data_IF_903458420105
#
_entry.id   IF_903458420105
#
_cell.length_a   1.000
_cell.length_b   1.000
_cell.length_c   1.000
_cell.angle_alpha   90.00
_cell.angle_beta   90.00
_cell.angle_gamma   90.00
#
_symmetry.space_group_name_H-M   'P 1'
#
loop_
_entity.id
_entity.type
_entity.pdbx_description
1 polymer ?
#
# COMPACT_ATOMS: atom_id res chain seq x y z
N UNK A 1 -27.99 -3.97 -10.94
CA UNK A 1 -28.05 -5.13 -10.87
C UNK A 1 -27.77 -5.85 -12.18
N UNK A 2 -26.77 -6.75 -12.60
CA UNK A 2 -26.64 -7.46 -13.77
C UNK A 2 -26.89 -9.25 -13.43
N UNK A 3 -27.50 -9.63 -14.37
CA UNK A 3 -27.54 -11.35 -13.75
C UNK A 3 -27.39 -11.37 -15.53
N UNK A 4 -26.30 -12.77 -15.72
CA UNK A 4 -25.95 -13.02 -16.41
C UNK A 4 -26.50 -14.50 -16.73
N UNK A 5 -27.17 -14.89 -18.42
CA UNK A 5 -27.91 -16.01 -18.25
C UNK A 5 -26.91 -16.99 -19.58
N UNK A 6 -26.26 -18.27 -19.26
CA UNK A 6 -25.87 -18.71 -19.81
C UNK A 6 -26.69 -20.17 -20.13
N UNK A 7 -26.50 -20.22 -21.94
CA UNK A 7 -27.70 -21.66 -22.49
C UNK A 7 -26.91 -22.27 -22.84
N UNK A 8 -26.38 -23.46 -22.46
CA UNK A 8 -25.68 -24.41 -23.00
C UNK A 8 -26.47 -25.49 -23.72
N UNK A 9 -26.85 -25.92 -24.92
CA UNK A 9 -27.15 -26.57 -25.57
C UNK A 9 -26.37 -27.71 -25.96
N UNK A 10 -26.46 -28.50 -24.88
CA UNK A 10 -25.32 -29.81 -24.81
C UNK A 10 -27.10 -30.95 -25.40
N UNK A 11 -26.34 -31.83 -25.90
CA UNK A 11 -27.62 -33.18 -25.98
C UNK A 11 -28.30 -33.84 -25.50
N UNK A 12 -28.24 -32.96 -23.62
CA UNK A 12 -28.93 -33.88 -22.76
C UNK A 12 -29.92 -32.71 -22.67
N UNK A 13 -30.04 -31.72 -23.02
CA UNK A 13 -30.81 -30.79 -22.76
C UNK A 13 -30.65 -29.57 -22.51
N UNK A 14 -31.49 -28.28 -22.81
CA UNK A 14 -30.99 -26.93 -22.40
C UNK A 14 -30.50 -26.78 -20.80
N UNK A 15 -29.26 -26.56 -20.31
CA UNK A 15 -29.07 -26.40 -19.23
C UNK A 15 -28.60 -24.83 -18.75
N UNK A 16 -29.56 -24.23 -17.92
CA UNK A 16 -29.87 -22.63 -17.90
C UNK A 16 -28.63 -22.60 -16.04
N UNK A 17 -27.73 -22.13 -16.36
CA UNK A 17 -26.94 -21.51 -15.60
C UNK A 17 -26.96 -20.14 -15.12
N UNK A 18 -27.17 -19.64 -13.66
CA UNK A 18 -27.29 -19.00 -13.50
C UNK A 18 -26.35 -18.02 -12.52
N UNK A 19 -25.20 -17.18 -12.84
CA UNK A 19 -24.70 -16.18 -12.03
C UNK A 19 -25.03 -15.53 -10.71
N UNK A 20 -24.40 -15.61 -9.81
CA UNK A 20 -24.22 -14.89 -8.70
C UNK A 20 -25.25 -13.20 -9.07
N UNK A 21 -24.94 -12.52 -8.02
CA UNK A 21 -25.88 -11.20 -8.95
C UNK A 21 -24.62 -10.60 -8.14
N UNK A 22 -23.86 -9.76 -8.84
CA UNK A 22 -22.79 -8.55 -9.04
C UNK A 22 -23.42 -7.31 -8.69
N UNK A 23 -23.08 -6.31 -7.66
CA UNK A 23 -23.93 -5.31 -7.20
C UNK A 23 -22.61 -4.34 -7.44
N UNK A 24 -22.66 -3.32 -8.60
CA UNK A 24 -21.56 -2.36 -8.52
C UNK A 24 -22.41 -1.36 -8.21
N UNK A 25 -21.29 -0.19 -7.56
CA UNK A 25 -21.68 1.22 -7.24
C UNK A 25 -21.00 2.08 -7.98
N UNK A 26 -21.44 3.20 -8.36
CA UNK A 26 -20.94 4.05 -9.19
C UNK A 26 -20.53 5.45 -8.51
N UNK A 27 -18.94 5.29 -7.99
CA UNK A 27 -18.76 6.38 -7.15
C UNK A 27 -18.13 7.75 -7.97
N UNK A 28 -17.48 8.50 -7.17
CA UNK A 28 -17.15 9.77 -8.28
C UNK A 28 -15.64 9.38 -7.82
N UNK A 29 -14.67 9.90 -9.29
CA UNK A 29 -13.25 9.65 -8.86
C UNK A 29 -12.42 10.26 -7.32
N UNK A 30 -13.14 11.46 -7.12
CA UNK A 30 -12.67 12.02 -5.64
C UNK A 30 -13.01 10.92 -4.44
N UNK A 31 -14.32 10.21 -4.31
CA UNK A 31 -14.34 9.21 -3.34
C UNK A 31 -13.97 7.54 -3.47
N UNK A 32 -13.35 7.33 -4.81
CA UNK A 32 -12.58 6.39 -4.88
C UNK A 32 -11.24 6.90 -4.61
N UNK A 33 -11.01 7.61 -4.79
CA UNK A 33 -9.18 8.48 -4.26
C UNK A 33 -9.10 8.57 -2.90
N UNK A 34 -10.29 8.90 -2.47
CA UNK A 34 -10.34 8.58 -0.88
C UNK A 34 -10.45 7.44 0.04
N UNK A 35 -11.20 6.42 -0.93
CA UNK A 35 -11.02 5.14 -0.24
C UNK A 35 -9.85 4.37 -0.63
N UNK A 36 -9.32 4.50 -2.06
CA UNK A 36 -7.98 4.09 -1.75
C UNK A 36 -6.98 4.70 -1.19
N UNK A 37 -6.74 6.27 0.02
CA UNK A 37 -5.74 6.23 0.65
C UNK A 37 -6.35 6.43 1.94
N UNK A 38 -7.30 5.66 2.08
CA UNK A 38 -7.44 4.48 3.54
C UNK A 38 -7.42 3.06 3.60
N UNK A 39 -7.08 2.47 2.51
CA UNK A 39 -6.42 1.35 2.35
C UNK A 39 -5.01 1.51 2.24
N UNK A 40 -4.91 2.46 1.55
CA UNK A 40 -2.74 2.55 1.25
C UNK A 40 -2.17 2.35 3.27
N UNK A 41 -3.11 3.98 3.96
CA UNK A 41 -3.00 3.87 5.00
C UNK A 41 -3.12 2.63 5.91
N UNK A 42 -4.18 1.94 5.77
CA UNK A 42 -4.07 0.35 6.57
C UNK A 42 -2.78 -0.26 6.21
N UNK A 43 -2.46 -0.87 4.89
CA UNK A 43 -1.10 -1.36 5.07
C UNK A 43 -0.23 -0.33 5.34
N UNK A 44 -0.17 0.87 5.73
CA UNK A 44 1.47 1.41 6.00
C UNK A 44 1.30 1.28 7.46
N UNK A 45 0.01 0.97 8.19
CA UNK A 45 0.13 0.88 9.74
C UNK A 45 0.33 -0.51 10.30
N UNK A 46 -0.06 -1.52 9.12
CA UNK A 46 0.70 -3.00 9.08
C UNK A 46 2.30 -2.83 9.06
N UNK A 47 2.65 -2.43 8.06
CA UNK A 47 3.94 -2.26 7.79
C UNK A 47 4.65 -1.15 8.86
N UNK A 48 3.97 -0.59 9.53
CA UNK A 48 4.96 -0.06 10.86
C UNK A 48 5.09 -1.30 11.76
N UNK A 49 3.99 -2.15 12.38
CA UNK A 49 4.16 -2.90 13.20
C UNK A 49 4.81 -3.94 12.75
N UNK A 50 5.61 -4.12 11.71
CA UNK A 50 6.05 -5.22 11.17
C UNK A 50 7.85 -4.53 11.30
N UNK A 51 8.04 -3.39 11.34
CA UNK A 51 9.16 -2.58 11.79
C UNK A 51 9.59 -2.85 12.85
N UNK A 52 8.29 -2.17 13.76
CA UNK A 52 8.50 -2.78 15.17
C UNK A 52 8.62 -3.36 15.87
N UNK A 53 8.49 -4.06 15.57
CA UNK A 53 8.37 -5.91 15.49
C UNK A 53 9.98 -6.23 15.48
N UNK A 54 10.39 -5.90 14.43
CA UNK A 54 11.48 -6.67 13.71
C UNK A 54 12.84 -5.65 14.62
N UNK A 55 12.22 -4.51 14.59
CA UNK A 55 13.33 -3.65 15.79
C UNK A 55 13.39 -4.51 17.29
N UNK A 56 12.40 -4.82 17.89
CA UNK A 56 12.41 -5.87 19.33
C UNK A 56 13.21 -7.10 19.29
N UNK A 57 13.57 -6.95 18.08
CA UNK A 57 13.82 -8.42 17.93
C UNK A 57 15.80 -8.16 18.01
N UNK A 58 16.33 -6.68 17.74
CA UNK A 58 17.55 -6.38 17.93
C UNK A 58 18.00 -6.60 19.00
N UNK A 59 17.43 -6.61 19.79
CA UNK A 59 18.19 -6.71 21.47
C UNK A 59 19.31 -8.22 21.33
N UNK A 60 18.08 -9.20 21.23
CA UNK A 60 18.34 -10.74 21.26
C UNK A 60 19.53 -11.30 20.46
N UNK A 61 19.12 -10.84 19.25
CA UNK A 61 20.05 -10.64 17.87
C UNK A 61 21.37 -10.28 18.35
N UNK A 62 21.76 -8.92 19.19
CA UNK A 62 22.81 -8.56 19.85
C UNK A 62 23.63 -9.41 21.15
N UNK A 63 22.46 -9.89 21.59
CA UNK A 63 22.68 -10.04 23.02
C UNK A 63 22.98 -12.07 22.66
N UNK A 64 23.45 -12.31 23.90
CA UNK A 64 23.24 -14.07 24.00
C UNK A 64 21.60 -14.97 23.54
N UNK A 65 20.87 -14.57 22.84
CA UNK A 65 19.92 -15.56 22.90
C UNK A 65 19.79 -16.70 22.05
N UNK A 66 18.99 -17.34 23.31
CA UNK A 66 18.89 -18.86 23.64
C UNK A 66 18.44 -19.66 22.07
N UNK A 67 18.88 -20.83 21.94
CA UNK A 67 18.37 -21.63 20.84
C UNK A 67 16.61 -21.20 20.23
N UNK A 68 15.67 -21.58 21.36
CA UNK A 68 14.20 -21.30 21.30
C UNK A 68 13.83 -19.93 20.70
N UNK A 69 14.58 -18.68 21.32
CA UNK A 69 14.43 -17.30 20.48
C UNK A 69 14.88 -17.20 19.63
N UNK A 70 15.94 -18.12 19.24
CA UNK A 70 16.38 -17.80 17.91
C UNK A 70 15.37 -18.15 16.69
N UNK A 71 14.90 -19.59 17.17
CA UNK A 71 13.73 -20.32 16.57
C UNK A 71 12.44 -19.48 16.36
N UNK A 72 12.50 -18.71 17.41
CA UNK A 72 11.13 -17.83 17.24
C UNK A 72 10.98 -16.48 16.86
N UNK A 73 12.18 -16.03 16.55
CA UNK A 73 12.84 -14.92 15.73
C UNK A 73 12.59 -15.20 14.04
N UNK A 74 13.22 -16.85 13.70
CA UNK A 74 13.19 -17.06 12.52
C UNK A 74 11.62 -17.21 11.76
N UNK A 75 10.99 -17.59 12.82
CA UNK A 75 9.37 -18.19 12.40
C UNK A 75 8.56 -16.83 12.12
N UNK A 76 9.08 -15.54 13.06
CA UNK A 76 8.43 -14.24 12.76
C UNK A 76 8.80 -13.87 11.70
N UNK A 77 9.94 -13.92 11.22
CA UNK A 77 10.56 -13.24 9.72
C UNK A 77 9.58 -14.31 8.67
N UNK A 78 9.79 -15.55 9.02
CA UNK A 78 8.94 -16.51 7.84
C UNK A 78 7.82 -15.63 7.84
N UNK A 79 6.35 -15.52 8.91
CA UNK A 79 5.16 -14.60 8.84
C UNK A 79 5.52 -13.14 8.35
N UNK A 80 6.42 -12.11 8.70
CA UNK A 80 6.84 -10.84 7.99
C UNK A 80 6.85 -10.82 7.02
N UNK A 81 7.63 -11.74 6.14
CA UNK A 81 8.48 -11.64 4.57
C UNK A 81 6.85 -12.57 3.86
N UNK A 82 5.87 -13.16 4.13
CA UNK A 82 4.32 -12.97 3.38
C UNK A 82 3.86 -12.03 3.70
N UNK A 83 3.59 -11.18 4.86
CA UNK A 83 2.90 -9.93 5.40
C UNK A 83 3.32 -9.13 4.71
N UNK A 84 4.66 -8.73 4.05
CA UNK A 84 5.28 -7.62 3.03
C UNK A 84 4.87 -7.81 2.23
N UNK A 85 5.06 -9.29 1.55
CA UNK A 85 4.56 -9.75 -0.15
C UNK A 85 2.89 -9.64 -0.03
N UNK A 86 1.96 -9.50 0.91
CA UNK A 86 0.73 -8.98 0.63
C UNK A 86 0.82 -7.77 0.87
N UNK A 87 1.21 -6.71 1.45
CA UNK A 87 1.24 -5.42 1.50
C UNK A 87 1.55 -5.00 0.04
N UNK A 88 3.05 -5.26 -0.17
CA UNK A 88 3.14 -5.07 -1.97
C UNK A 88 2.12 -5.68 -2.83
N UNK A 89 1.35 -6.48 -2.91
CA UNK A 89 0.18 -6.64 -3.56
C UNK A 89 -0.84 -5.89 -3.65
N UNK A 90 -1.29 -5.71 -2.13
CA UNK A 90 -2.56 -4.19 -2.29
C UNK A 90 -2.25 -3.36 -2.61
N UNK A 91 -0.63 -2.70 -2.40
CA UNK A 91 -0.67 -1.58 -2.51
C UNK A 91 -1.03 -1.23 -4.31
N UNK A 92 -0.04 -2.41 -5.33
CA UNK A 92 0.29 -2.40 -6.50
C UNK A 92 -1.36 -2.52 -6.82
N UNK A 93 -2.19 -3.45 -6.05
CA UNK A 93 -3.80 -3.52 -7.13
C UNK A 93 -4.68 -1.79 -6.79
N UNK A 94 -3.99 -1.38 -5.84
CA UNK A 94 -4.61 0.11 -5.32
C UNK A 94 -3.77 1.23 -6.32
N UNK A 95 -2.90 0.98 -6.82
CA UNK A 95 -1.98 1.66 -7.54
C UNK A 95 -2.75 1.11 -9.46
N UNK A 96 -2.72 0.20 -9.78
CA UNK A 96 -3.44 -0.45 -10.74
C UNK A 96 -4.59 -0.20 -10.65
N UNK A 97 -5.49 0.02 -10.02
CA UNK A 97 -7.13 0.93 -9.71
C UNK A 97 -6.92 2.34 -10.22
N UNK A 98 -5.89 2.52 -9.37
CA UNK A 98 -5.36 4.12 -9.59
C UNK A 98 -5.79 4.90 -11.52
N UNK A 99 -4.47 3.67 -11.76
CA UNK A 99 -4.15 4.03 -12.99
C UNK A 99 -5.41 3.74 -14.17
N UNK A 100 -6.54 2.47 -14.28
CA UNK A 100 -7.48 2.24 -14.70
C UNK A 100 -8.73 3.26 -14.72
N UNK A 101 -8.73 3.95 -13.53
CA UNK A 101 -9.51 4.92 -13.50
C UNK A 101 -9.22 5.97 -13.58
N UNK A 102 -7.77 6.32 -13.93
CA UNK A 102 -7.41 7.65 -14.36
C UNK A 102 -6.94 9.07 -13.25
N UNK A 103 -6.89 7.81 -12.03
CA UNK A 103 -6.65 9.07 -10.89
C UNK A 103 -5.54 9.05 -10.47
N UNK A 104 -4.76 10.80 -10.45
CA UNK A 104 -3.58 10.86 -10.40
C UNK A 104 -2.96 11.27 -11.23
N UNK A 105 -1.67 11.75 -11.17
CA UNK A 105 -0.64 11.68 -12.22
C UNK A 105 0.34 10.87 -12.64
N UNK A 106 0.52 10.52 -14.19
CA UNK A 106 1.44 10.08 -14.05
C UNK A 106 3.30 9.67 -13.28
N UNK A 107 3.33 10.86 -12.56
CA UNK A 107 4.42 11.12 -11.95
C UNK A 107 4.16 10.76 -10.36
N UNK A 108 2.69 10.97 -9.68
CA UNK A 108 2.53 10.16 -8.44
C UNK A 108 2.47 8.75 -8.71
N UNK A 109 1.95 8.20 -9.95
CA UNK A 109 1.60 6.49 -9.79
C UNK A 109 3.41 6.07 -10.28
N UNK A 110 4.41 6.57 -10.46
CA UNK A 110 5.28 6.38 -10.67
C UNK A 110 6.38 6.50 -8.91
N UNK A 111 6.30 7.73 -8.54
CA UNK A 111 6.66 7.42 -6.77
C UNK A 111 5.91 6.58 -5.89
N UNK A 112 4.41 6.03 -6.18
CA UNK A 112 4.16 4.81 -5.44
C UNK A 112 5.15 3.86 -5.92
N UNK A 113 5.07 3.08 -7.46
CA UNK A 113 5.59 2.14 -7.96
C UNK A 113 7.46 1.95 -7.56
N UNK A 114 7.83 3.00 -7.94
CA UNK A 114 9.04 3.28 -7.48
C UNK A 114 9.68 3.14 -6.16
N UNK A 115 9.10 4.25 -5.34
CA UNK A 115 9.22 4.15 -3.83
C UNK A 115 8.60 3.40 -2.96
N UNK A 116 7.60 2.41 -3.27
CA UNK A 116 7.05 1.72 -2.58
C UNK A 116 6.71 0.67 -2.60
N UNK A 117 5.98 0.30 -4.33
CA UNK A 117 5.55 -1.19 -4.25
C UNK A 117 7.05 -1.97 -4.91
N UNK A 118 7.97 -1.50 -5.57
CA UNK A 118 9.03 -2.49 -6.33
C UNK A 118 9.72 -2.73 -5.00
N UNK A 119 10.24 -1.45 -3.87
CA UNK A 119 11.31 -1.66 -2.93
C UNK A 119 10.50 -2.71 -2.09
N UNK A 120 9.27 -2.81 -1.69
CA UNK A 120 8.53 -3.80 -0.55
C UNK A 120 8.47 -5.01 -1.47
N UNK A 121 8.35 -5.58 -2.63
CA UNK A 121 8.78 -6.91 -3.75
C UNK A 121 9.98 -7.19 -3.15
N UNK A 122 11.10 -6.27 -3.50
CA UNK A 122 12.94 -6.70 -3.36
C UNK A 122 13.30 -7.18 -2.25
N UNK A 123 12.25 -6.37 -0.74
CA UNK A 123 12.06 -6.90 0.20
C UNK A 123 12.07 -8.41 0.63
N UNK A 124 10.78 -8.26 0.42
CA UNK A 124 10.19 -9.82 0.06
C UNK A 124 10.69 -10.65 -0.39
N UNK A 125 11.62 -10.55 -1.55
CA UNK A 125 11.98 -11.36 -2.52
C UNK A 125 13.72 -11.55 -2.11
N UNK A 126 14.52 -10.81 -1.64
CA UNK A 126 15.70 -10.63 -1.53
C UNK A 126 15.80 -10.65 0.05
N UNK A 127 16.22 -9.63 1.20
CA UNK A 127 16.64 -9.16 2.84
C UNK A 127 16.17 -10.33 3.11
N UNK A 128 14.52 -10.85 3.15
CA UNK A 128 13.79 -11.56 4.49
C UNK A 128 14.13 -12.49 4.20
N UNK A 129 14.06 -13.48 2.95
CA UNK A 129 14.73 -14.41 2.23
C UNK A 129 15.90 -15.15 3.29
N UNK A 130 17.04 -14.00 3.07
CA UNK A 130 18.60 -14.39 3.04
C UNK A 130 18.65 -14.22 4.76
N UNK A 131 17.78 -13.02 5.59
CA UNK A 131 17.76 -13.11 6.95
C UNK A 131 17.58 -14.20 7.11
N UNK A 132 15.92 -15.06 6.92
CA UNK A 132 15.61 -16.33 7.41
C UNK A 132 16.84 -17.70 7.28
N UNK A 133 17.13 -17.54 6.25
CA UNK A 133 18.48 -18.58 5.75
C UNK A 133 19.58 -18.49 7.09
N UNK A 134 19.95 -17.18 7.25
CA UNK A 134 21.03 -17.26 8.12
C UNK A 134 20.52 -16.87 9.77
N UNK A 135 19.46 -17.13 9.92
CA UNK A 135 18.58 -17.37 11.59
C UNK A 135 18.50 -18.73 11.80
N UNK A 136 18.53 -19.76 10.52
CA UNK A 136 17.93 -21.18 10.71
C UNK A 136 20.10 -21.12 10.56
N UNK A 137 20.98 -20.90 10.09
CA UNK A 137 22.09 -21.35 10.27
C UNK A 137 22.30 -21.31 11.66
N UNK A 138 22.08 -20.11 12.10
CA UNK A 138 22.29 -19.62 13.56
C UNK A 138 21.97 -20.46 14.52
N UNK A 139 20.46 -21.03 14.59
CA UNK A 139 19.57 -22.03 15.06
C UNK A 139 20.54 -23.15 15.28
N UNK A 140 21.20 -23.54 14.14
CA UNK A 140 21.58 -25.09 13.71
C UNK A 140 23.28 -25.20 14.06
N UNK A 141 23.55 -23.84 14.20
CA UNK A 141 25.29 -23.96 14.42
C UNK A 141 26.00 -24.21 15.94
N UNK A 142 26.56 -25.09 16.46
CA UNK A 142 27.45 -25.85 17.28
C UNK A 142 28.56 -24.74 17.96
N UNK A 143 29.10 -23.60 16.65
CA UNK A 143 29.67 -22.82 16.83
C UNK A 143 28.85 -21.41 16.53
N UNK A 144 28.46 -20.64 17.40
CA UNK A 144 27.35 -19.77 16.89
C UNK A 144 28.09 -18.04 16.51
N UNK A 145 29.61 -17.85 17.07
CA UNK A 145 30.15 -16.79 16.58
C UNK A 145 29.89 -16.49 14.82
N UNK A 146 30.18 -16.79 13.87
CA UNK A 146 30.17 -16.53 12.66
C UNK A 146 28.72 -16.53 12.14
N UNK A 147 28.33 -17.52 12.18
CA UNK A 147 26.68 -17.58 12.28
C UNK A 147 25.91 -16.52 12.76
N UNK A 148 26.01 -16.29 14.29
CA UNK A 148 25.36 -14.80 15.00
C UNK A 148 25.46 -13.60 14.14
N UNK A 149 27.47 -13.42 13.50
CA UNK A 149 27.72 -12.01 13.30
C UNK A 149 26.55 -11.95 11.87
N UNK A 150 26.95 -12.89 11.01
CA UNK A 150 26.12 -12.73 9.63
C UNK A 150 24.76 -12.71 9.40
N UNK A 151 23.92 -13.16 10.64
CA UNK A 151 22.40 -13.32 11.26
C UNK A 151 22.08 -11.62 11.90
N UNK A 152 22.62 -11.00 12.51
CA UNK A 152 22.90 -9.33 13.06
C UNK A 152 22.82 -8.96 11.65
N UNK A 153 24.08 -9.07 10.67
CA UNK A 153 24.42 -8.34 9.87
C UNK A 153 23.00 -8.13 9.06
N UNK A 154 22.22 -9.29 8.73
CA UNK A 154 21.22 -9.72 7.64
C UNK A 154 19.96 -8.64 8.34
N UNK A 155 19.82 -8.80 9.63
CA UNK A 155 18.47 -8.53 10.41
C UNK A 155 18.99 -7.13 10.42
N UNK A 156 19.94 -6.48 10.39
CA UNK A 156 20.38 -4.66 10.34
C UNK A 156 19.99 -4.35 9.13
N UNK A 157 20.78 -5.06 7.54
CA UNK A 157 20.32 -4.89 6.77
C UNK A 157 18.15 -4.85 6.73
N UNK A 158 17.59 -5.52 7.12
CA UNK A 158 16.81 -5.72 6.78
C UNK A 158 15.80 -4.56 7.42
N UNK A 159 15.94 -4.22 9.22
CA UNK A 159 15.25 -2.93 9.56
C UNK A 159 15.70 -2.14 9.25
N UNK A 160 17.03 -1.66 8.45
CA UNK A 160 17.47 -0.23 7.47
C UNK A 160 16.40 -0.20 6.43
N UNK A 161 16.16 -1.28 5.46
CA UNK A 161 15.82 -1.63 3.85
C UNK A 161 14.18 -0.71 4.29
N UNK A 162 13.55 -1.76 5.57
CA UNK A 162 11.95 -1.36 6.12
C UNK A 162 12.11 -0.14 6.22
N UNK A 163 13.01 0.69 7.28
CA UNK A 163 12.90 2.15 7.91
C UNK A 163 12.56 3.15 6.33
N UNK A 164 13.93 2.95 5.75
CA UNK A 164 13.93 3.37 4.00
C UNK A 164 12.38 3.19 3.77
N UNK A 165 12.08 2.08 2.83
CA UNK A 165 10.34 1.68 2.86
C UNK A 165 9.28 2.66 3.42
N UNK A 166 9.50 2.67 4.53
CA UNK A 166 8.20 3.80 5.44
C UNK A 166 8.29 4.91 5.56
N UNK A 167 9.75 5.40 5.37
CA UNK A 167 9.79 6.48 4.86
C UNK A 167 9.24 7.08 3.35
N UNK A 168 9.32 6.33 2.75
CA UNK A 168 8.47 6.62 1.27
C UNK A 168 7.29 6.63 1.56
N UNK A 169 6.79 5.81 1.87
CA UNK A 169 5.72 5.68 2.16
C UNK A 169 4.73 6.81 3.14
N UNK A 170 5.35 7.57 4.01
CA UNK A 170 5.16 9.26 4.56
C UNK A 170 5.35 9.87 4.03
N UNK A 171 6.63 10.13 2.99
CA UNK A 171 6.80 10.86 1.84
C UNK A 171 5.31 11.09 0.65
N UNK A 172 5.11 9.69 0.61
CA UNK A 172 3.89 9.83 -0.29
C UNK A 172 2.54 10.29 0.31
N UNK A 173 2.14 10.03 1.50
CA UNK A 173 1.20 10.53 2.11
C UNK A 173 1.45 11.85 2.49
N UNK A 174 2.11 12.49 2.67
CA UNK A 174 2.35 13.93 2.39
C UNK A 174 2.20 14.45 1.36
N UNK A 175 2.61 13.96 0.20
CA UNK A 175 2.67 14.55 -1.04
C UNK A 175 1.03 14.58 -1.39
N UNK A 176 0.01 13.71 -1.09
CA UNK A 176 -1.21 13.62 -1.55
C UNK A 176 -2.39 14.38 -0.51
N UNK A 177 -1.48 14.55 0.51
CA UNK A 177 -2.11 15.43 1.34
C UNK A 177 -2.08 16.65 0.80
N UNK A 178 -0.85 17.65 0.23
CA UNK A 178 -0.61 18.60 -0.30
C UNK A 178 -1.39 18.52 -1.77
N UNK A 179 -1.42 17.76 -2.72
CA UNK A 179 -2.35 17.76 -3.67
C UNK A 179 -3.81 18.23 -3.13
N UNK A 180 -3.99 17.18 -2.28
CA UNK A 180 -5.34 17.24 -2.01
C UNK A 180 -5.84 19.33 -1.37
N UNK A 181 -5.17 19.91 -0.73
CA UNK A 181 -5.38 21.21 -0.62
C UNK A 181 -5.44 21.81 -1.58
N UNK A 182 -4.42 21.90 -2.20
CA UNK A 182 -4.41 22.38 -3.38
C UNK A 182 -5.72 22.58 -4.09
N UNK A 183 -6.59 20.72 -4.35
CA UNK A 183 -7.45 20.73 -5.36
C UNK A 183 -9.09 21.21 -4.51
N UNK A 184 -8.44 21.39 -3.17
CA UNK A 184 -10.07 22.08 -2.42
C UNK A 184 -9.33 23.99 -2.39
N UNK A 185 -8.41 24.27 -2.76
CA UNK A 185 -8.09 26.07 -2.49
C UNK A 185 -8.62 25.98 -4.46
N UNK A 186 -8.42 25.50 -5.32
CA UNK A 186 -9.36 25.42 -6.57
C UNK A 186 -10.46 25.82 -6.68
N UNK A 187 -11.06 24.63 -5.47
CA UNK A 187 -12.39 24.63 -6.02
C UNK A 187 -13.06 25.92 -4.97
N UNK A 188 -12.50 26.41 -4.28
CA UNK A 188 -12.78 27.62 -3.74
C UNK A 188 -12.92 28.73 -4.50
N UNK A 189 -11.47 29.13 -5.28
CA UNK A 189 -11.51 29.94 -6.02
C UNK A 189 -12.63 29.59 -6.83
N UNK A 190 -12.82 28.95 -8.01
CA UNK A 190 -13.41 28.44 -8.79
C UNK A 190 -15.28 29.17 -8.29
N UNK A 191 -15.14 28.48 -7.06
CA UNK A 191 -16.79 29.00 -6.43
C UNK A 191 -16.96 31.03 -6.31
N UNK A 192 -15.29 31.16 -6.23
CA UNK A 192 -15.63 32.78 -5.51
C UNK A 192 -15.24 33.45 -7.06
N UNK A 193 -15.00 33.01 -8.48
CA UNK A 193 -14.75 33.61 -9.23
C UNK A 193 -16.11 33.49 -10.15
N UNK A 194 -16.99 32.48 -9.67
CA UNK A 194 -18.63 32.28 -10.29
C UNK A 194 -19.29 33.23 -9.47
N UNK A 195 -19.04 33.71 -8.23
CA UNK A 195 -20.11 34.22 -7.51
C UNK A 195 -19.68 35.96 -7.55
N UNK A 196 -18.48 35.93 -8.10
CA UNK A 196 -18.16 37.58 -8.53
C UNK A 196 -18.53 37.57 -9.85
N UNK A 197 -18.70 37.33 -10.55
CA UNK A 197 -19.29 36.76 -11.72
C UNK A 197 -21.14 37.14 -12.25
N UNK A 198 -21.44 36.18 -11.13
CA UNK A 198 -23.22 36.31 -10.99
C UNK A 198 -23.29 37.83 -10.27
N UNK A 199 -22.35 38.48 -9.37
CA UNK A 199 -22.61 39.48 -8.59
C UNK A 199 -22.52 41.12 -9.42
N UNK A 200 -21.51 40.74 -10.55
CA UNK A 200 -21.33 41.84 -11.57
C UNK A 200 -22.64 41.73 -13.21
N UNK A 201 -23.21 40.47 -12.94
CA UNK A 201 -23.88 40.59 -14.08
C UNK A 201 -25.93 41.12 -13.41
N UNK A 202 -25.46 41.10 -12.38
CA UNK A 202 -26.76 41.46 -11.08
C UNK A 202 -26.74 42.91 -10.96
N UNK A 203 -25.70 43.34 -10.44
CA UNK A 203 -25.10 44.59 -10.62
C UNK A 203 -24.90 45.48 -11.93
N UNK A 204 -25.26 45.13 -13.52
CA UNK A 204 -25.22 45.55 -14.65
C UNK A 204 -27.01 45.93 -14.57
N UNK A 205 -27.56 44.61 -14.77
CA UNK A 205 -28.79 44.72 -14.70
C UNK A 205 -29.56 45.58 -13.77
N UNK A 206 -28.84 45.56 -12.73
CA UNK A 206 -30.18 47.12 -11.47
C UNK A 206 -29.56 48.58 -12.56
N UNK A 207 -28.36 48.36 -12.96
CA UNK A 207 -28.18 49.94 -14.00
C UNK A 207 -28.98 50.43 -15.07
N UNK A 208 -29.61 48.96 -16.00
CA UNK A 208 -30.22 48.87 -16.66
C UNK A 208 -31.59 49.45 -16.90
N UNK A 209 -31.99 48.72 -15.39
CA UNK A 209 -33.28 48.72 -14.92
C UNK A 209 -33.86 50.19 -14.70
N UNK A 210 -33.15 51.14 -13.60
CA UNK A 210 -33.63 52.81 -13.39
C UNK A 210 -32.95 53.59 -14.57
#
# INVERSE_FOLDING_TARGET
RFTGEADDRCARGAQTGRSGVLAFSVVSPDELFYEILIRQRAERAKFVALVDAAEKQTPALEGDAKPEEVVAIARAGQSATRQVGQIAGRIADALQEMKLNQIGSPKSHRLLQDGVVDPLRALAAGPLPQLQAALQALAAADARGPAKDEARRRHAEVVTTMKQILEQMSQWESFVDVVNQVAEVIKMEQKVLQQTEKARETRAQEVFDD
#
